data_IF_106313792468
#
_entry.id   IF_106313792468
#
_cell.length_a   1.000
_cell.length_b   1.000
_cell.length_c   1.000
_cell.angle_alpha   90.00
_cell.angle_beta   90.00
_cell.angle_gamma   90.00
#
_symmetry.space_group_name_H-M   'P 1'
#
loop_
_entity.id
_entity.type
_entity.pdbx_description
1 polymer ?
#
# COMPACT_ATOMS: atom_id res chain seq x y z
N UNK A 1 -9.44 56.99 -78.30
CA UNK A 1 -8.21 56.00 -78.62
C UNK A 1 -8.51 55.49 -76.96
N UNK A 2 -8.95 54.95 -76.06
CA UNK A 2 -8.71 55.16 -74.48
C UNK A 2 -9.33 53.45 -74.25
N UNK A 3 -10.51 52.86 -74.74
CA UNK A 3 -11.08 51.36 -74.63
C UNK A 3 -9.65 50.71 -74.80
N UNK A 4 -9.09 50.53 -75.48
CA UNK A 4 -8.02 49.10 -75.30
C UNK A 4 -7.33 49.55 -74.43
N UNK A 5 -6.89 50.45 -73.33
CA UNK A 5 -6.12 50.42 -72.33
C UNK A 5 -6.73 50.04 -71.22
N UNK A 6 -7.74 50.62 -71.18
CA UNK A 6 -8.50 49.74 -70.25
C UNK A 6 -8.65 48.40 -69.79
N UNK A 7 -8.80 48.16 -71.43
CA UNK A 7 -8.55 46.01 -71.24
C UNK A 7 -7.84 45.59 -70.82
N UNK A 8 -6.57 46.09 -71.41
CA UNK A 8 -5.28 46.02 -70.59
C UNK A 8 -4.71 45.93 -69.51
N UNK A 9 -5.55 47.18 -68.75
CA UNK A 9 -5.47 47.25 -67.16
C UNK A 9 -6.51 46.53 -66.30
N UNK A 10 -7.56 45.85 -66.80
CA UNK A 10 -8.51 44.99 -66.32
C UNK A 10 -7.66 43.25 -66.05
N UNK A 11 -6.79 43.30 -67.15
CA UNK A 11 -6.16 42.01 -67.56
C UNK A 11 -5.11 41.74 -66.41
N UNK A 12 -4.23 42.80 -66.53
CA UNK A 12 -2.82 43.29 -65.79
C UNK A 12 -3.46 42.52 -64.19
N UNK A 13 -4.97 43.21 -63.73
CA UNK A 13 -5.16 43.16 -62.39
C UNK A 13 -5.42 41.71 -62.35
N UNK A 14 -6.21 41.19 -63.36
CA UNK A 14 -6.48 39.98 -63.16
C UNK A 14 -5.78 38.73 -62.82
N UNK A 15 -4.30 39.08 -63.74
CA UNK A 15 -3.46 38.08 -63.77
C UNK A 15 -2.78 38.43 -62.40
N UNK A 16 -2.51 39.35 -62.06
CA UNK A 16 -1.89 39.70 -60.50
C UNK A 16 -2.57 38.95 -59.20
N UNK A 17 -3.89 39.29 -59.18
CA UNK A 17 -5.01 38.41 -58.53
C UNK A 17 -4.83 36.85 -58.68
N UNK A 18 -4.73 35.94 -59.98
CA UNK A 18 -4.32 34.99 -59.98
C UNK A 18 -3.03 34.35 -59.59
N UNK A 19 -2.10 34.71 -59.73
CA UNK A 19 -0.58 34.96 -59.50
C UNK A 19 -0.64 34.36 -57.58
N UNK A 20 -1.05 35.97 -56.98
CA UNK A 20 -1.23 35.85 -55.56
C UNK A 20 -2.26 34.73 -54.93
N UNK A 21 -3.47 34.46 -55.84
CA UNK A 21 -4.10 33.56 -55.36
C UNK A 21 -3.35 32.05 -55.44
N UNK A 22 -2.34 31.60 -56.58
CA UNK A 22 -1.60 30.42 -56.61
C UNK A 22 -0.74 30.45 -55.06
N UNK A 23 0.00 31.79 -55.23
CA UNK A 23 1.05 31.26 -54.41
C UNK A 23 0.16 31.62 -52.99
N UNK A 24 -0.80 32.42 -52.53
CA UNK A 24 -1.16 31.42 -50.82
C UNK A 24 -1.49 30.29 -50.88
N UNK A 25 -2.55 29.67 -52.23
CA UNK A 25 -2.21 28.40 -52.36
C UNK A 25 -1.51 27.34 -51.85
N UNK A 26 -0.48 27.77 -52.56
CA UNK A 26 0.80 27.03 -52.50
C UNK A 26 1.70 27.17 -51.08
N UNK A 27 1.35 28.47 -50.88
CA UNK A 27 1.87 28.66 -49.18
C UNK A 27 0.84 27.70 -47.83
N UNK A 28 -0.21 27.55 -47.95
CA UNK A 28 -1.34 27.00 -47.39
C UNK A 28 -1.47 25.45 -47.49
N UNK A 29 -1.21 24.90 -48.38
CA UNK A 29 -0.52 23.74 -49.15
C UNK A 29 0.37 23.75 -47.77
N UNK A 30 1.71 24.21 -48.39
CA UNK A 30 2.55 23.59 -47.40
C UNK A 30 2.76 23.56 -46.16
N UNK A 31 1.99 24.93 -45.09
CA UNK A 31 1.67 24.82 -43.96
C UNK A 31 0.74 23.18 -43.38
N UNK A 32 0.03 22.98 -44.57
CA UNK A 32 -0.76 21.87 -44.33
C UNK A 32 -0.04 20.51 -43.69
N UNK A 33 0.98 20.58 -44.58
CA UNK A 33 2.08 19.22 -44.83
C UNK A 33 2.39 19.48 -43.49
N UNK A 34 3.14 20.21 -42.57
CA UNK A 34 3.54 20.45 -41.68
C UNK A 34 3.12 20.19 -40.44
N UNK A 35 1.86 21.08 -40.28
CA UNK A 35 0.71 20.54 -39.49
C UNK A 35 0.39 18.68 -39.35
N UNK A 36 0.49 18.52 -40.26
CA UNK A 36 -0.01 16.67 -40.48
C UNK A 36 1.47 15.74 -40.35
N UNK A 37 2.93 16.08 -40.31
CA UNK A 37 3.72 16.00 -39.87
C UNK A 37 4.09 16.13 -38.52
N UNK A 38 3.80 17.59 -38.15
CA UNK A 38 3.90 17.48 -36.31
C UNK A 38 2.59 16.96 -35.72
N UNK A 39 1.64 16.20 -36.16
CA UNK A 39 0.06 15.44 -35.61
C UNK A 39 1.04 14.06 -35.78
N UNK A 40 1.53 13.26 -36.63
CA UNK A 40 1.79 12.18 -36.69
C UNK A 40 3.34 11.79 -36.07
N UNK A 41 4.05 12.91 -35.32
CA UNK A 41 5.05 12.73 -34.57
C UNK A 41 4.70 12.60 -33.23
N UNK A 42 3.70 13.76 -32.84
CA UNK A 42 3.06 13.27 -31.33
C UNK A 42 2.05 11.90 -31.23
N UNK A 43 1.84 11.74 -32.26
CA UNK A 43 0.79 10.17 -32.38
C UNK A 43 2.18 9.15 -32.06
N UNK A 44 2.39 9.12 -32.96
CA UNK A 44 3.78 8.14 -32.57
C UNK A 44 4.10 7.86 -30.84
N UNK A 45 4.74 9.79 -30.27
CA UNK A 45 5.07 9.77 -29.26
C UNK A 45 4.40 9.15 -28.08
N UNK A 46 3.09 9.20 -27.98
CA UNK A 46 2.30 9.04 -27.61
C UNK A 46 1.79 7.28 -27.26
N UNK A 47 1.81 6.72 -28.70
CA UNK A 47 1.41 5.57 -28.73
C UNK A 47 2.92 4.81 -28.10
N UNK A 48 3.99 4.84 -28.46
CA UNK A 48 4.83 4.52 -27.86
C UNK A 48 5.06 4.34 -26.14
N UNK A 49 4.26 5.72 -25.18
CA UNK A 49 4.46 6.12 -24.28
C UNK A 49 3.10 4.62 -23.51
N UNK A 50 2.00 4.40 -24.11
CA UNK A 50 1.06 4.09 -23.61
C UNK A 50 2.00 2.49 -23.76
N UNK A 51 2.50 2.11 -24.92
CA UNK A 51 2.98 0.52 -25.39
C UNK A 51 3.79 0.25 -23.89
N UNK A 52 4.73 1.18 -23.43
CA UNK A 52 5.67 1.21 -22.48
C UNK A 52 5.46 1.22 -20.95
N UNK A 53 4.13 1.54 -20.93
CA UNK A 53 3.40 2.07 -19.46
C UNK A 53 2.26 0.43 -19.13
N UNK A 54 1.73 -0.06 -20.55
CA UNK A 54 1.35 -1.08 -19.95
C UNK A 54 2.30 -2.46 -19.75
N UNK A 55 3.50 -2.51 -20.89
CA UNK A 55 4.63 -3.34 -20.02
C UNK A 55 5.11 -3.24 -18.87
N UNK A 56 5.02 -2.56 -18.19
CA UNK A 56 5.08 -2.26 -17.21
C UNK A 56 4.23 -2.33 -15.72
N UNK A 57 3.04 -2.09 -16.08
CA UNK A 57 1.58 -2.25 -15.23
C UNK A 57 1.58 -3.93 -15.51
N UNK A 58 1.80 -4.61 -16.24
CA UNK A 58 1.69 -6.07 -16.18
C UNK A 58 3.42 -6.12 -15.47
N UNK A 59 4.18 -6.17 -15.61
CA UNK A 59 5.21 -6.40 -14.57
C UNK A 59 5.34 -5.83 -12.66
N UNK A 60 4.48 -5.15 -13.16
CA UNK A 60 4.04 -4.27 -11.42
C UNK A 60 3.07 -5.63 -10.21
N UNK A 61 1.85 -5.62 -11.80
CA UNK A 61 0.59 -6.39 -11.02
C UNK A 61 1.05 -8.13 -10.46
N UNK A 62 2.34 -8.78 -11.45
CA UNK A 62 2.62 -9.95 -11.31
C UNK A 62 3.26 -9.87 -10.06
N UNK A 63 4.22 -8.22 -9.75
CA UNK A 63 4.97 -8.94 -8.29
C UNK A 63 4.11 -8.97 -7.19
N UNK A 64 2.96 -7.80 -7.33
CA UNK A 64 2.42 -7.88 -6.44
C UNK A 64 1.24 -8.77 -6.02
N UNK A 65 1.06 -9.71 -6.67
CA UNK A 65 0.00 -10.70 -7.13
C UNK A 65 1.29 -11.89 -5.95
N UNK A 66 2.44 -12.23 -6.60
CA UNK A 66 3.20 -12.93 -5.95
C UNK A 66 3.65 -12.58 -4.32
N UNK A 67 3.70 -10.96 -3.72
CA UNK A 67 3.90 -10.63 -2.36
C UNK A 67 2.89 -11.19 -1.80
N UNK A 68 1.31 -10.13 -2.32
CA UNK A 68 0.20 -10.77 -1.82
C UNK A 68 0.24 -12.46 -1.01
N UNK A 69 0.66 -13.05 -1.80
CA UNK A 69 0.59 -14.85 -1.76
C UNK A 69 1.65 -15.20 -0.40
N UNK A 70 3.48 -14.84 -0.23
CA UNK A 70 3.75 -14.56 0.59
C UNK A 70 3.08 -14.05 1.84
N UNK A 71 2.53 -12.80 1.93
CA UNK A 71 2.11 -12.39 2.99
C UNK A 71 1.53 -13.11 3.60
N UNK A 72 0.24 -13.80 2.73
CA UNK A 72 -0.76 -15.00 3.18
C UNK A 72 -0.17 -16.06 4.18
N UNK A 73 0.71 -16.25 3.45
CA UNK A 73 1.87 -17.45 4.19
C UNK A 73 1.91 -17.15 5.31
N UNK A 74 2.79 -15.62 5.48
CA UNK A 74 3.68 -15.22 6.52
C UNK A 74 2.68 -15.07 7.61
N UNK A 75 1.16 -14.60 7.53
CA UNK A 75 0.20 -13.96 8.35
C UNK A 75 -0.25 -15.78 8.93
N UNK A 76 -0.37 -16.86 8.47
CA UNK A 76 -0.73 -17.76 8.51
C UNK A 76 0.38 -18.81 9.79
N UNK A 77 1.47 -18.43 9.52
CA UNK A 77 2.93 -18.60 10.35
C UNK A 77 2.80 -18.01 11.70
N UNK A 78 2.40 -16.73 11.73
CA UNK A 78 2.55 -15.78 12.59
C UNK A 78 1.23 -16.33 13.60
N UNK A 79 -0.13 -16.11 13.17
CA UNK A 79 -1.69 -16.77 13.63
C UNK A 79 -1.29 -18.15 14.37
N UNK A 80 -0.53 -18.91 13.56
CA UNK A 80 -0.06 -20.33 14.47
C UNK A 80 0.56 -20.10 15.99
N UNK A 81 1.87 -19.39 15.54
CA UNK A 81 2.53 -19.23 16.81
C UNK A 81 1.97 -18.28 17.76
N UNK A 82 1.06 -17.54 17.43
CA UNK A 82 0.14 -16.73 18.22
C UNK A 82 -0.68 -17.66 19.13
N UNK A 83 -1.15 -18.77 18.49
CA UNK A 83 -2.07 -20.03 19.16
C UNK A 83 -1.08 -20.83 19.58
N UNK A 84 0.09 -21.02 19.57
CA UNK A 84 0.99 -22.32 20.59
C UNK A 84 1.58 -21.45 21.69
N UNK A 85 1.86 -19.79 21.79
CA UNK A 85 1.85 -18.99 22.76
C UNK A 85 1.43 -19.17 23.58
N UNK A 86 -0.18 -18.73 23.51
CA UNK A 86 -1.26 -18.65 23.83
C UNK A 86 -1.25 -20.29 24.79
N UNK A 87 -1.48 -21.17 24.03
CA UNK A 87 -1.59 -22.33 25.06
C UNK A 87 -0.48 -22.69 25.75
N UNK A 88 1.00 -21.92 25.49
CA UNK A 88 1.96 -22.23 26.37
C UNK A 88 1.66 -20.94 27.76
N UNK A 89 0.57 -20.20 27.43
CA UNK A 89 0.75 -18.95 28.61
C UNK A 89 -0.66 -19.38 29.84
N UNK A 90 -1.28 -20.57 28.85
CA UNK A 90 -2.55 -20.86 29.13
C UNK A 90 -2.06 -22.53 30.62
N UNK A 91 -0.97 -23.01 29.38
CA UNK A 91 -0.52 -24.07 30.63
C UNK A 91 0.60 -23.64 31.75
N UNK A 92 0.97 -22.73 31.45
CA UNK A 92 1.85 -21.81 32.90
C UNK A 92 0.84 -20.89 33.69
N UNK A 93 -0.02 -20.44 33.16
CA UNK A 93 -1.25 -19.83 34.16
C UNK A 93 -1.67 -21.26 35.33
N UNK A 94 -1.96 -22.35 34.18
CA UNK A 94 -2.41 -23.01 35.26
C UNK A 94 -1.44 -24.27 36.00
N UNK A 95 -0.24 -24.24 35.68
CA UNK A 95 0.56 -24.90 36.50
C UNK A 95 0.82 -23.56 37.92
N UNK A 96 0.64 -22.31 37.40
CA UNK A 96 0.82 -20.90 38.69
C UNK A 96 -0.23 -21.17 39.41
N UNK A 97 -1.64 -21.68 38.94
CA UNK A 97 -2.65 -21.64 39.72
C UNK A 97 -3.15 -23.32 40.38
N UNK A 98 -1.99 -23.90 40.15
CA UNK A 98 -1.90 -25.71 40.95
C UNK A 98 -1.56 -25.14 42.56
N UNK A 99 -3.16 -25.71 43.48
CA UNK A 99 -2.69 -26.05 44.47
C UNK A 99 -1.43 -26.30 45.07
N UNK A 100 -0.63 -27.28 44.38
CA UNK A 100 0.62 -27.38 44.94
C UNK A 100 2.00 -26.01 45.09
N UNK A 101 1.85 -25.45 44.12
CA UNK A 101 2.23 -24.06 44.01
C UNK A 101 2.03 -23.07 44.88
N UNK A 102 0.40 -22.96 45.40
CA UNK A 102 0.41 -21.49 46.12
C UNK A 102 0.87 -22.32 47.47
N UNK A 103 0.69 -23.78 47.53
CA UNK A 103 1.33 -24.58 48.72
C UNK A 103 2.59 -24.04 49.37
N UNK A 104 3.03 -24.33 48.25
CA UNK A 104 5.15 -24.42 48.19
C UNK A 104 5.18 -22.76 48.13
N UNK A 105 4.11 -21.53 47.48
CA UNK A 105 4.66 -20.34 47.97
C UNK A 105 4.20 -20.11 49.69
N UNK A 106 3.22 -20.31 49.76
CA UNK A 106 2.73 -19.87 51.41
C UNK A 106 3.97 -20.88 52.32
N UNK A 107 4.26 -21.94 52.26
CA UNK A 107 5.21 -22.53 52.47
C UNK A 107 6.44 -22.16 52.88
N UNK A 108 6.94 -21.71 52.07
CA UNK A 108 8.33 -20.72 51.41
C UNK A 108 8.56 -19.42 52.21
N UNK A 109 7.37 -18.60 51.76
CA UNK A 109 6.84 -17.04 53.10
C UNK A 109 7.23 -17.51 54.64
N UNK A 110 6.17 -18.21 54.81
CA UNK A 110 6.04 -19.05 56.79
C UNK A 110 7.57 -19.32 56.84
N UNK A 111 8.47 -20.30 56.35
CA UNK A 111 9.73 -20.15 56.22
C UNK A 111 10.47 -19.02 56.60
N UNK A 112 10.35 -18.39 55.60
CA UNK A 112 10.97 -16.67 55.35
C UNK A 112 10.88 -16.03 56.85
N UNK A 113 9.96 -16.46 58.04
CA UNK A 113 9.35 -15.45 58.87
C UNK A 113 8.05 -14.34 58.04
N UNK A 114 7.83 -14.30 57.23
CA UNK A 114 6.53 -13.43 56.50
C UNK A 114 5.37 -13.66 57.09
N UNK A 115 5.09 -12.63 57.29
CA UNK A 115 3.39 -12.35 58.20
C UNK A 115 2.37 -13.18 57.28
N UNK A 116 1.35 -13.30 57.53
CA UNK A 116 0.03 -13.46 56.54
C UNK A 116 -0.50 -12.58 55.81
N UNK A 117 -0.51 -11.45 55.72
CA UNK A 117 -0.74 -10.61 55.02
C UNK A 117 0.35 -9.93 54.36
N UNK A 118 1.62 -10.40 54.13
CA UNK A 118 2.60 -10.22 53.50
C UNK A 118 2.19 -11.56 52.49
N UNK A 119 2.43 -12.52 52.60
CA UNK A 119 1.67 -13.68 52.02
C UNK A 119 0.51 -13.16 51.05
N UNK A 120 -0.56 -13.20 51.84
CA UNK A 120 -1.63 -12.52 51.10
C UNK A 120 -1.47 -11.58 49.61
N UNK A 121 -0.77 -10.40 50.01
CA UNK A 121 -0.31 -9.38 48.96
C UNK A 121 0.30 -10.18 47.92
N UNK A 122 1.39 -10.98 47.95
CA UNK A 122 1.97 -11.66 47.14
C UNK A 122 1.73 -13.16 46.27
N UNK A 123 0.44 -13.34 46.94
CA UNK A 123 -0.39 -14.45 46.07
C UNK A 123 -1.64 -14.35 45.01
N UNK A 124 -2.13 -13.30 45.74
CA UNK A 124 -3.50 -12.54 45.13
C UNK A 124 -4.60 -12.99 46.32
N UNK A 125 -4.31 -13.81 47.58
CA UNK A 125 -5.26 -14.19 48.14
C UNK A 125 -5.63 -12.95 49.40
N UNK A 126 -7.27 -13.44 49.96
CA UNK A 126 -7.64 -13.16 51.27
C UNK A 126 -6.86 -13.20 52.53
N UNK A 127 -6.53 -12.44 53.18
CA UNK A 127 -5.48 -12.47 54.49
C UNK A 127 -6.36 -13.92 55.20
N UNK A 128 -7.25 -13.88 55.85
CA UNK A 128 -8.34 -15.01 55.77
C UNK A 128 -7.93 -16.62 55.60
N UNK A 129 -8.11 -16.24 54.02
CA UNK A 129 -7.74 -17.69 53.45
C UNK A 129 -6.62 -18.31 53.55
N UNK A 130 -5.60 -17.48 53.60
CA UNK A 130 -4.14 -17.50 54.01
C UNK A 130 -3.89 -18.04 55.32
N UNK A 131 -4.36 -17.61 56.33
CA UNK A 131 -4.65 -17.96 57.81
C UNK A 131 -5.65 -19.04 57.80
N UNK A 132 -6.65 -20.05 57.47
CA UNK A 132 -7.47 -20.52 57.40
C UNK A 132 -6.21 -22.11 56.55
N UNK A 133 -5.56 -21.30 55.34
CA UNK A 133 -4.78 -22.82 54.77
C UNK A 133 -3.62 -23.03 55.91
N UNK A 134 -2.81 -22.30 56.75
CA UNK A 134 -2.13 -21.99 57.49
C UNK A 134 -2.13 -23.11 58.95
N UNK A 135 -3.76 -23.02 59.36
CA UNK A 135 -4.19 -23.64 61.01
C UNK A 135 -4.45 -24.72 60.36
N UNK A 136 -5.03 -25.21 59.24
CA UNK A 136 -4.90 -26.54 58.87
C UNK A 136 -4.42 -27.34 58.53
N UNK A 137 -3.01 -26.39 58.63
CA UNK A 137 -1.80 -27.64 58.38
C UNK A 137 -0.84 -27.56 59.18
N UNK A 138 -1.54 -26.63 60.38
CA UNK A 138 -0.34 -26.79 62.01
C UNK A 138 -1.31 -28.09 62.95
N UNK A 139 -2.56 -27.93 62.39
CA UNK A 139 -3.35 -29.98 63.09
C UNK A 139 -2.95 -30.91 62.07
#
# INVERSE_FOLDING_TARGET
>A
MIFPLWIIGVITIAETILVVMVFLFFLRLRRSEAILAQLQSNQEHVLESIYRNAALEQELVDSFSQRQEQLIILNKGLEERIRVLQKLIDQATSISRSPQFLREVILAGKKKGQTPAQIARSTGLAVDEVELILSRMSN
#
